data_IF_990418990298
#
_entry.id   IF_990418990298
#
_cell.length_a   1.000
_cell.length_b   1.000
_cell.length_c   1.000
_cell.angle_alpha   90.00
_cell.angle_beta   90.00
_cell.angle_gamma   90.00
#
_symmetry.space_group_name_H-M   'P 1'
#
loop_
_entity.id
_entity.type
_entity.pdbx_description
1 polymer ?
#
# COMPACT_ATOMS: atom_id res chain seq x y z
N UNK A 1 36.27 -15.60 22.58
CA UNK A 1 34.85 -15.72 22.10
C UNK A 1 34.35 -14.73 21.84
N UNK A 2 33.89 -14.09 20.99
CA UNK A 2 33.12 -12.83 21.24
C UNK A 2 31.81 -13.45 21.63
N UNK A 3 31.46 -13.38 22.13
CA UNK A 3 30.01 -13.10 22.70
C UNK A 3 29.05 -11.78 22.41
N UNK A 4 28.34 -12.46 21.03
CA UNK A 4 27.55 -11.47 20.28
C UNK A 4 26.01 -11.36 21.27
N UNK A 5 25.64 -11.73 22.12
CA UNK A 5 24.78 -11.83 23.18
C UNK A 5 25.03 -10.85 24.34
N UNK A 6 25.87 -10.03 24.51
CA UNK A 6 26.69 -9.41 25.52
C UNK A 6 25.98 -7.54 25.15
N UNK A 7 26.36 -7.58 23.45
CA UNK A 7 25.50 -6.33 22.98
C UNK A 7 24.24 -6.26 22.35
N UNK A 8 23.36 -7.35 23.69
CA UNK A 8 22.14 -7.32 23.42
C UNK A 8 21.24 -6.20 22.81
N UNK A 9 21.51 -4.80 22.98
CA UNK A 9 21.34 -3.84 22.28
C UNK A 9 21.41 -3.20 20.99
N UNK A 10 22.64 -3.49 20.54
CA UNK A 10 23.01 -3.11 18.89
C UNK A 10 21.80 -3.01 18.20
N UNK A 11 21.31 -4.44 18.01
CA UNK A 11 19.94 -4.38 16.63
C UNK A 11 19.00 -3.41 17.17
N UNK A 12 18.82 -2.96 18.07
CA UNK A 12 17.95 -1.91 18.51
C UNK A 12 18.14 -0.90 17.97
N UNK A 13 19.40 -0.03 18.77
CA UNK A 13 19.73 1.01 18.19
C UNK A 13 20.40 1.08 17.11
N UNK A 14 20.20 0.30 16.13
CA UNK A 14 20.78 -0.22 14.55
C UNK A 14 19.29 0.28 13.80
N UNK A 15 18.21 -0.75 14.49
CA UNK A 15 16.96 -0.62 14.26
C UNK A 15 16.05 1.08 14.78
N UNK A 16 16.72 1.95 15.61
CA UNK A 16 15.84 2.80 16.25
C UNK A 16 16.56 4.05 15.03
N UNK A 17 17.70 4.02 14.49
CA UNK A 17 18.31 4.27 13.93
C UNK A 17 17.74 4.76 12.53
N UNK A 18 17.33 3.39 11.93
CA UNK A 18 16.67 3.69 10.68
C UNK A 18 15.30 4.02 10.96
N UNK A 19 14.48 3.47 11.78
CA UNK A 19 13.26 4.23 11.73
C UNK A 19 13.15 5.79 12.19
N UNK A 20 14.06 6.53 12.92
CA UNK A 20 14.17 7.82 13.22
C UNK A 20 14.42 8.63 11.67
N UNK A 21 15.48 7.83 10.56
CA UNK A 21 15.54 8.17 9.49
C UNK A 21 14.58 8.52 8.68
N UNK A 22 13.44 7.16 8.73
CA UNK A 22 12.03 7.09 8.17
C UNK A 22 11.25 8.33 8.64
N UNK A 23 10.92 8.47 9.69
CA UNK A 23 10.48 9.34 10.02
C UNK A 23 10.83 11.13 10.04
N UNK A 24 12.32 11.16 9.93
CA UNK A 24 12.80 12.30 9.26
C UNK A 24 12.16 12.56 8.42
N UNK A 25 12.58 11.42 6.91
CA UNK A 25 11.99 11.54 5.93
C UNK A 25 10.94 11.88 5.84
N UNK A 26 9.69 10.86 6.35
CA UNK A 26 8.03 11.13 6.67
C UNK A 26 7.98 12.70 7.12
N UNK A 27 8.23 13.34 7.98
CA UNK A 27 8.19 14.65 8.37
C UNK A 27 8.28 15.41 7.22
N UNK A 28 9.26 15.78 6.14
CA UNK A 28 9.38 16.34 4.81
C UNK A 28 8.58 16.38 3.90
N UNK A 29 7.44 14.93 4.04
CA UNK A 29 6.74 14.88 2.98
C UNK A 29 5.35 16.03 2.95
N UNK A 30 4.89 16.97 2.19
CA UNK A 30 3.67 17.48 2.17
C UNK A 30 2.38 16.39 2.63
N UNK A 31 1.43 17.21 3.44
CA UNK A 31 0.60 16.24 3.81
C UNK A 31 -0.29 16.22 2.68
N UNK A 32 -0.73 15.38 2.80
CA UNK A 32 -2.40 15.25 1.52
C UNK A 32 -3.86 16.40 1.63
N UNK A 33 -3.60 16.45 1.11
CA UNK A 33 -5.18 17.47 1.18
C UNK A 33 -6.58 16.70 0.65
N UNK A 34 -6.77 15.32 0.34
CA UNK A 34 -8.00 14.76 0.11
C UNK A 34 -7.60 13.68 0.95
N UNK A 35 -8.54 12.69 0.33
CA UNK A 35 -8.71 11.33 1.38
C UNK A 35 -8.56 10.61 0.43
N UNK A 36 -7.44 9.68 0.52
CA UNK A 36 -6.76 8.91 -0.03
C UNK A 36 -8.05 7.52 -0.52
N UNK A 37 -8.44 6.55 -1.53
CA UNK A 37 -9.27 6.31 -2.23
C UNK A 37 -9.13 4.39 -1.25
N UNK A 38 -8.03 4.01 -0.65
CA UNK A 38 -7.09 3.27 0.45
C UNK A 38 -7.68 3.35 1.80
N UNK A 39 -8.37 4.40 1.60
CA UNK A 39 -9.39 4.99 3.46
C UNK A 39 -10.68 4.46 3.18
N UNK A 40 -11.40 4.31 1.74
CA UNK A 40 -13.09 3.90 1.82
C UNK A 40 -13.19 2.71 2.38
N UNK A 41 -14.11 2.62 3.39
CA UNK A 41 -14.43 1.33 3.58
C UNK A 41 -13.98 1.12 4.98
N UNK A 42 -13.26 2.02 5.70
CA UNK A 42 -13.01 2.65 6.92
C UNK A 42 -14.56 2.89 7.87
N UNK A 43 -15.01 1.49 8.67
CA UNK A 43 -16.30 2.13 9.61
C UNK A 43 -16.10 3.12 10.33
N UNK A 44 -15.38 3.70 11.20
CA UNK A 44 -15.14 4.99 11.34
C UNK A 44 -15.36 6.21 10.48
N UNK A 45 -16.11 6.79 9.91
CA UNK A 45 -16.99 8.36 9.62
C UNK A 45 -16.01 8.97 10.40
N UNK A 46 -16.18 9.28 11.78
CA UNK A 46 -15.51 10.21 12.32
C UNK A 46 -14.19 10.44 11.64
N UNK A 47 -13.38 9.55 12.24
CA UNK A 47 -12.01 9.29 11.44
C UNK A 47 -11.83 9.69 9.93
N UNK A 48 -12.44 9.32 9.33
CA UNK A 48 -12.68 9.54 7.94
C UNK A 48 -12.68 11.34 7.54
N UNK A 49 -13.68 11.96 8.66
CA UNK A 49 -13.59 13.31 8.50
C UNK A 49 -12.44 14.13 8.97
N UNK A 50 -12.11 13.36 10.11
CA UNK A 50 -10.83 13.96 10.25
C UNK A 50 -9.74 13.89 9.72
N UNK A 51 -9.40 13.26 8.93
CA UNK A 51 -8.63 13.04 7.48
C UNK A 51 -8.64 13.85 6.75
N UNK A 52 -10.08 13.74 6.34
CA UNK A 52 -10.28 14.39 5.21
C UNK A 52 -10.24 16.27 5.67
N UNK A 53 -10.48 16.72 6.83
CA UNK A 53 -10.07 17.88 7.19
C UNK A 53 -8.65 18.18 7.38
N UNK A 54 -7.89 17.16 7.41
CA UNK A 54 -6.35 17.25 7.79
C UNK A 54 -6.27 17.55 9.31
N UNK A 55 -7.12 17.19 10.18
CA UNK A 55 -6.53 17.73 11.61
C UNK A 55 -5.44 16.17 11.84
N UNK A 56 -4.78 17.19 12.38
CA UNK A 56 -3.32 16.30 13.53
C UNK A 56 -3.75 15.07 14.14
N UNK A 57 -3.02 14.28 13.96
CA UNK A 57 -2.77 13.21 14.65
C UNK A 57 -2.51 13.13 15.85
N UNK A 58 -3.39 12.57 16.67
CA UNK A 58 -2.75 12.46 17.82
C UNK A 58 -1.37 12.14 18.42
N UNK A 59 -0.78 12.78 19.52
CA UNK A 59 0.72 12.29 19.79
C UNK A 59 1.10 10.68 20.04
N UNK A 60 2.35 10.46 19.07
CA UNK A 60 2.16 9.10 18.71
C UNK A 60 1.34 8.10 17.75
N UNK A 61 0.37 8.63 17.18
CA UNK A 61 -0.73 7.67 16.17
C UNK A 61 -0.20 8.11 15.16
N UNK A 62 0.77 8.95 14.65
CA UNK A 62 1.15 8.50 13.09
C UNK A 62 2.19 6.64 12.80
N UNK A 63 2.21 7.07 11.56
CA UNK A 63 3.39 5.58 11.46
C UNK A 63 4.64 5.95 12.06
N UNK A 64 4.68 4.73 12.87
CA UNK A 64 6.04 4.67 13.31
C UNK A 64 6.98 4.27 12.16
N UNK A 65 8.43 4.36 12.05
CA UNK A 65 9.77 3.87 11.40
C UNK A 65 9.57 2.74 10.78
N UNK A 66 9.00 1.78 12.47
CA UNK A 66 8.58 0.24 11.86
C UNK A 66 7.27 0.12 10.96
N UNK A 67 6.70 0.69 10.70
CA UNK A 67 5.59 0.99 9.94
C UNK A 67 6.05 1.31 8.57
N UNK A 68 6.85 2.34 8.46
CA UNK A 68 7.04 2.58 7.33
C UNK A 68 7.97 1.49 6.58
N UNK A 69 9.35 1.20 7.25
CA UNK A 69 9.68 0.01 7.05
C UNK A 69 8.69 -0.88 6.16
N UNK A 70 7.80 -1.39 6.32
CA UNK A 70 6.58 -2.34 6.26
C UNK A 70 6.19 -1.46 4.52
N UNK A 71 5.90 -0.68 4.62
CA UNK A 71 5.58 0.24 3.23
C UNK A 71 6.54 -0.21 2.27
N UNK A 72 8.13 0.57 2.62
CA UNK A 72 9.13 0.06 1.83
C UNK A 72 9.05 -1.32 0.92
N UNK A 73 9.16 -2.68 1.98
CA UNK A 73 8.62 -3.45 1.89
C UNK A 73 7.55 -4.32 0.79
N UNK A 74 6.51 -3.25 1.09
CA UNK A 74 5.51 -3.69 0.15
C UNK A 74 5.59 -2.97 -1.23
N UNK A 75 6.37 -1.73 -1.54
CA UNK A 75 7.02 -1.05 -2.40
C UNK A 75 7.58 -1.68 -3.40
N UNK A 76 8.76 -2.54 -2.97
CA UNK A 76 9.59 -3.48 -3.99
C UNK A 76 8.81 -4.26 -4.38
N UNK A 77 7.87 -5.16 -3.00
CA UNK A 77 7.39 -6.37 -3.57
C UNK A 77 6.22 -6.27 -4.61
N UNK A 78 5.58 -4.96 -4.65
CA UNK A 78 4.55 -4.37 -6.10
C UNK A 78 5.58 -4.56 -7.35
N UNK A 79 6.88 -4.05 -7.68
CA UNK A 79 7.89 -3.99 -8.70
C UNK A 79 7.85 -5.51 -9.05
N UNK A 80 8.29 -6.64 -7.91
CA UNK A 80 8.57 -7.47 -8.21
C UNK A 80 7.63 -8.22 -8.63
N UNK A 81 5.94 -8.01 -8.05
CA UNK A 81 4.77 -8.71 -8.98
C UNK A 81 4.68 -8.14 -10.46
N UNK A 82 4.87 -6.74 -10.86
CA UNK A 82 4.57 -6.19 -12.31
C UNK A 82 5.81 -6.96 -12.75
N UNK A 83 7.05 -7.02 -12.45
CA UNK A 83 7.70 -7.96 -13.32
C UNK A 83 7.83 -9.36 -13.84
N UNK A 84 7.60 -10.16 -12.36
CA UNK A 84 6.90 -11.68 -12.66
C UNK A 84 5.81 -11.65 -13.81
N UNK A 85 4.74 -11.07 -13.20
CA UNK A 85 3.57 -10.55 -14.42
C UNK A 85 3.87 -10.57 -16.04
N UNK A 86 4.73 -9.40 -15.81
CA UNK A 86 4.60 -9.21 -17.61
C UNK A 86 5.88 -10.37 -17.97
N UNK A 87 6.60 -10.41 -17.09
CA UNK A 87 7.19 -12.05 -17.63
C UNK A 87 7.03 -13.22 -18.42
N UNK A 88 5.22 -13.78 -17.43
CA UNK A 88 4.60 -14.38 -17.42
C UNK A 88 3.65 -14.18 -18.52
N UNK A 89 3.90 -12.98 -19.47
CA UNK A 89 3.18 -13.09 -20.95
C UNK A 89 2.05 -11.77 -20.83
N UNK A 90 2.03 -11.11 -19.46
CA UNK A 90 1.03 -10.12 -18.82
C UNK A 90 1.31 -9.00 -19.64
N UNK A 91 0.16 -7.84 -20.23
CA UNK A 91 0.73 -6.92 -20.74
C UNK A 91 -0.08 -5.80 -19.67
N UNK A 92 1.18 -5.39 -18.88
CA UNK A 92 0.44 -4.90 -17.56
C UNK A 92 1.33 -3.20 -17.48
N UNK A 93 0.36 -2.56 -17.41
CA UNK A 93 1.07 -0.76 -17.57
C UNK A 93 0.63 -0.27 -16.16
N UNK A 94 1.95 -0.11 -15.46
CA UNK A 94 1.88 0.58 -14.01
C UNK A 94 2.19 2.20 -14.13
N UNK A 95 2.39 2.30 -15.43
CA UNK A 95 2.41 4.06 -15.15
C UNK A 95 1.90 4.28 -16.88
N UNK A 96 1.24 5.86 -16.77
CA UNK A 96 0.81 6.48 -17.55
C UNK A 96 2.19 7.16 -18.63
N UNK A 97 2.07 7.05 -19.64
CA UNK A 97 3.24 7.41 -21.02
C UNK A 97 3.85 8.72 -20.80
N UNK A 98 3.09 9.59 -19.81
CA UNK A 98 4.03 10.72 -18.53
C UNK A 98 4.47 10.48 -17.80
N UNK A 99 4.74 9.12 -17.37
CA UNK A 99 5.17 9.30 -16.42
C UNK A 99 4.48 8.61 -14.88
N UNK A 100 3.27 9.62 -15.01
CA UNK A 100 2.19 9.45 -14.16
C UNK A 100 1.60 8.00 -13.80
N UNK A 101 0.70 7.73 -12.41
CA UNK A 101 0.18 6.99 -11.95
C UNK A 101 -1.27 7.03 -12.65
N UNK A 102 -1.85 5.78 -13.20
CA UNK A 102 -3.54 5.87 -13.53
C UNK A 102 -3.80 5.75 -11.84
N UNK A 103 -5.24 6.32 -12.00
CA UNK A 103 -6.13 6.99 -10.74
C UNK A 103 -7.26 7.94 -11.55
N UNK A 104 -8.04 8.04 -10.40
CA UNK A 104 -9.04 9.22 -10.49
C UNK A 104 -9.35 10.10 -9.15
N UNK A 105 -9.92 11.26 -9.55
CA UNK A 105 -10.02 12.16 -8.72
C UNK A 105 -11.62 12.53 -9.14
N UNK A 106 -12.40 12.89 -7.90
CA UNK A 106 -13.44 13.07 -7.59
C UNK A 106 -14.21 13.73 -6.91
N UNK A 107 -15.10 14.65 -6.44
CA UNK A 107 -15.72 15.39 -4.95
C UNK A 107 -14.59 17.26 -5.53
N UNK A 108 -14.25 17.24 -6.36
CA UNK A 108 -13.83 18.60 -6.80
C UNK A 108 -12.06 18.07 -6.77
N UNK A 109 -11.77 17.11 -6.29
CA UNK A 109 -10.37 16.67 -5.97
C UNK A 109 -10.05 16.65 -4.76
N UNK A 110 -11.11 16.19 -3.97
CA UNK A 110 -11.22 15.88 -2.27
C UNK A 110 -10.95 14.23 -2.06
N UNK A 111 -11.28 13.50 -3.09
CA UNK A 111 -11.61 12.00 -3.35
C UNK A 111 -10.32 11.91 -4.37
N UNK A 112 -9.19 11.26 -4.17
CA UNK A 112 -8.52 10.48 -5.35
C UNK A 112 -7.73 9.23 -4.86
N UNK A 113 -7.43 8.54 -5.68
CA UNK A 113 -7.28 6.80 -5.81
C UNK A 113 -6.21 6.89 -6.84
N UNK A 114 -5.20 5.78 -6.96
CA UNK A 114 -4.34 5.47 -7.66
C UNK A 114 -4.09 3.91 -7.67
N UNK A 115 -4.39 3.33 -8.98
CA UNK A 115 -4.07 1.81 -9.21
C UNK A 115 -2.70 1.35 -9.61
N UNK A 116 -1.86 0.18 -8.93
CA UNK A 116 -0.89 -0.61 -8.98
C UNK A 116 -0.38 -0.21 -10.33
N UNK A 117 -1.70 -0.46 -11.36
CA UNK A 117 -1.54 -1.13 -13.14
C UNK A 117 -2.71 -1.63 -13.76
N UNK A 118 -2.59 -0.85 -14.86
CA UNK A 118 -4.17 -1.99 -15.93
C UNK A 118 -3.52 -2.91 -16.77
N UNK A 119 -3.75 -4.01 -16.85
CA UNK A 119 -3.72 -5.31 -17.27
C UNK A 119 -4.56 -4.95 -18.59
N UNK A 120 -4.10 -4.75 -19.89
CA UNK A 120 -4.90 -5.32 -21.23
C UNK A 120 -5.10 -6.45 -21.91
N UNK A 121 -3.85 -7.49 -21.68
CA UNK A 121 -3.47 -8.41 -22.09
C UNK A 121 -3.01 -9.84 -21.11
N UNK A 122 -3.24 -11.04 -21.34
CA UNK A 122 -2.45 -11.92 -20.52
C UNK A 122 -2.80 -13.09 -21.33
N UNK A 123 -1.73 -14.29 -21.37
CA UNK A 123 -2.33 -15.86 -21.83
C UNK A 123 -3.07 -16.37 -21.81
N UNK A 124 -3.90 -16.95 -23.42
CA UNK A 124 -5.13 -16.54 -23.59
C UNK A 124 -6.04 -17.92 -22.38
N UNK A 125 -5.34 -18.98 -22.41
CA UNK A 125 -5.54 -20.53 -21.87
C UNK A 125 -5.94 -19.62 -19.93
N UNK A 126 -5.67 -18.40 -19.99
CA UNK A 126 -6.61 -17.66 -18.40
C UNK A 126 -8.19 -17.38 -18.88
N UNK A 127 -8.55 -17.46 -19.92
CA UNK A 127 -9.57 -16.95 -20.10
C UNK A 127 -10.50 -15.90 -19.25
N UNK A 128 -9.36 -14.37 -19.50
CA UNK A 128 -9.60 -13.42 -18.75
C UNK A 128 -10.48 -12.48 -19.64
N UNK A 129 -11.09 -11.49 -18.63
CA UNK A 129 -11.65 -9.99 -19.51
C UNK A 129 -10.68 -8.92 -19.52
N UNK A 130 -10.65 -7.91 -20.64
CA UNK A 130 -9.77 -7.03 -20.15
C UNK A 130 -10.82 -5.78 -21.19
N UNK A 131 -9.64 -4.26 -20.12
CA UNK A 131 -8.82 -4.34 -19.40
C UNK A 131 -9.62 -4.39 -18.16
N UNK A 132 -8.63 -4.89 -17.46
CA UNK A 132 -8.82 -5.34 -15.56
C UNK A 132 -7.47 -4.24 -14.83
N UNK A 133 -8.24 -4.28 -13.87
CA UNK A 133 -7.01 -2.67 -12.68
C UNK A 133 -6.15 -3.91 -12.16
N UNK A 134 -5.15 -3.71 -12.05
CA UNK A 134 -4.43 -4.42 -11.27
C UNK A 134 -3.75 -3.63 -9.27
N UNK A 135 -4.03 -4.27 -8.41
CA UNK A 135 -3.55 -4.10 -6.88
C UNK A 135 -3.06 -4.83 -6.47
N UNK A 136 -1.73 -4.29 -5.92
CA UNK A 136 -0.66 -5.32 -5.13
C UNK A 136 -1.09 -5.20 -3.52
N UNK A 137 -1.22 -6.33 -3.11
CA UNK A 137 -1.60 -5.81 -1.83
C UNK A 137 -0.03 -6.96 -0.89
N UNK A 138 0.79 -6.53 0.17
CA UNK A 138 1.51 -7.53 0.89
C UNK A 138 0.66 -7.80 2.03
N UNK A 139 0.72 -9.04 2.10
CA UNK A 139 0.64 -9.17 3.92
C UNK A 139 1.14 -10.03 4.92
N UNK A 140 0.72 -10.63 5.68
CA UNK A 140 1.69 -11.69 6.65
C UNK A 140 0.72 -13.19 6.42
N UNK A 141 1.55 -14.24 6.21
CA UNK A 141 1.11 -15.36 5.68
C UNK A 141 -0.32 -16.08 6.48
N UNK A 142 -0.86 -15.17 7.98
CA UNK A 142 -1.85 -15.57 8.78
C UNK A 142 -3.08 -14.90 7.94
N UNK A 143 -3.06 -13.57 7.12
CA UNK A 143 -3.71 -13.02 6.17
C UNK A 143 -4.16 -13.93 5.21
N UNK A 144 -3.07 -13.52 4.73
CA UNK A 144 -3.10 -14.51 3.06
C UNK A 144 -3.63 -15.51 3.20
N UNK A 145 -3.54 -16.87 4.15
CA UNK A 145 -4.38 -17.92 4.23
C UNK A 145 -5.78 -17.86 4.45
N UNK A 146 -6.26 -16.70 5.47
CA UNK A 146 -7.79 -15.84 5.64
C UNK A 146 -8.40 -15.63 4.11
N UNK A 147 -7.77 -14.84 3.50
CA UNK A 147 -8.07 -14.34 2.04
C UNK A 147 -8.69 -15.75 1.31
N UNK A 148 -7.21 -16.59 0.87
CA UNK A 148 -7.25 -17.90 -0.13
C UNK A 148 -8.60 -18.68 0.29
N UNK A 149 -8.61 -18.51 1.65
CA UNK A 149 -10.19 -19.39 2.17
C UNK A 149 -11.61 -18.53 1.82
N UNK A 150 -11.45 -17.63 2.38
CA UNK A 150 -12.85 -16.92 2.36
C UNK A 150 -13.03 -15.63 1.77
N UNK A 151 -11.96 -15.16 0.69
CA UNK A 151 -12.07 -14.17 -0.02
C UNK A 151 -11.89 -12.61 0.26
N UNK A 152 -11.18 -12.15 -0.40
CA UNK A 152 -10.91 -10.57 -0.02
C UNK A 152 -11.99 -9.89 1.04
N UNK A 153 -13.30 -9.66 0.27
CA UNK A 153 -14.31 -8.95 0.61
C UNK A 153 -14.51 -9.59 2.19
N UNK A 154 -14.58 -10.28 2.65
CA UNK A 154 -15.01 -11.27 4.12
C UNK A 154 -13.86 -10.94 5.04
N UNK A 155 -12.52 -10.52 4.51
CA UNK A 155 -11.83 -11.10 5.40
C UNK A 155 -10.85 -9.70 5.41
N UNK A 156 -11.05 -9.05 4.52
CA UNK A 156 -10.40 -7.22 4.32
C UNK A 156 -11.22 -6.35 3.49
N UNK A 157 -12.42 -5.90 4.30
CA UNK A 157 -13.64 -5.27 3.50
C UNK A 157 -12.79 -3.46 2.94
N UNK A 158 -12.22 -3.35 3.65
CA UNK A 158 -11.06 -1.92 3.29
C UNK A 158 -10.64 -2.06 1.94
N UNK A 159 -10.25 -3.54 1.66
CA UNK A 159 -9.44 -3.39 0.83
C UNK A 159 -10.77 -3.86 -0.29
N UNK A 160 -11.66 -4.60 -0.28
CA UNK A 160 -12.97 -4.58 -1.12
C UNK A 160 -13.35 -3.27 -1.65
N UNK A 161 -14.01 -2.14 -0.51
CA UNK A 161 -14.30 -0.92 -0.96
C UNK A 161 -12.92 -0.33 -2.08
N UNK A 162 -11.93 -0.52 -1.32
CA UNK A 162 -11.01 0.06 -2.32
C UNK A 162 -10.88 -0.61 -4.27
N UNK A 163 -10.98 -1.95 -4.47
CA UNK A 163 -11.21 -2.15 -5.13
C UNK A 163 -12.37 -1.98 -6.25
N UNK A 164 -13.38 -1.46 -5.53
CA UNK A 164 -14.82 -1.34 -6.08
C UNK A 164 -15.35 0.18 -6.55
N UNK A 165 -14.17 0.76 -6.42
CA UNK A 165 -14.03 2.25 -6.47
C UNK A 165 -13.17 3.07 -7.87
#
# INVERSE_FOLDING_TARGET
MLDFNQHSKFHERVTSHIDASLDAERAEQKARTYLGASRLGVECERALQYEYAGAPNDLGRGFSGRILRIFEVGHVMEELAVRWLRMAGFELHNQKPDGGQFGFSAAAGRLQGHVDGIITAAPPELGLSFPMLFECKTMADKHWKACAKSGVAVTKPVYAAQMAT
#
